data_IF_535035784581
#
_entry.id   IF_535035784581
#
_cell.length_a   1.000
_cell.length_b   1.000
_cell.length_c   1.000
_cell.angle_alpha   90.00
_cell.angle_beta   90.00
_cell.angle_gamma   90.00
#
_symmetry.space_group_name_H-M   'P 1'
#
loop_
_entity.id
_entity.type
_entity.pdbx_description
1 polymer ?
#
# COMPACT_ATOMS: atom_id res chain seq x y z
N UNK A 1 23.54 64.37 -33.83
CA UNK A 1 23.70 63.13 -33.50
C UNK A 1 23.72 61.67 -34.29
N UNK A 2 24.53 61.08 -33.98
CA UNK A 2 24.77 59.92 -35.31
C UNK A 2 23.83 58.54 -35.19
N UNK A 3 23.61 58.23 -36.14
CA UNK A 3 22.57 56.99 -35.98
C UNK A 3 23.30 56.04 -35.81
N UNK A 4 24.61 55.82 -35.15
CA UNK A 4 25.48 54.54 -34.79
C UNK A 4 25.29 54.58 -33.26
N UNK A 5 24.82 55.67 -32.50
CA UNK A 5 24.14 55.21 -31.03
C UNK A 5 23.24 54.55 -30.58
N UNK A 6 21.94 55.05 -31.82
CA UNK A 6 20.60 54.29 -31.73
C UNK A 6 21.19 53.21 -31.71
N UNK A 7 21.92 52.23 -32.87
CA UNK A 7 21.83 50.60 -33.19
C UNK A 7 22.52 50.14 -32.35
N UNK A 8 23.00 50.47 -31.24
CA UNK A 8 24.04 50.09 -29.96
C UNK A 8 23.38 49.85 -28.96
N UNK A 9 22.05 50.57 -28.85
CA UNK A 9 21.06 50.66 -27.45
C UNK A 9 20.07 49.54 -27.99
N UNK A 10 19.23 49.38 -29.69
CA UNK A 10 18.90 48.05 -29.88
C UNK A 10 19.69 46.59 -29.36
N UNK A 11 20.83 46.59 -30.02
CA UNK A 11 21.71 45.35 -29.82
C UNK A 11 21.63 44.72 -28.00
N UNK A 12 21.59 45.90 -27.27
CA UNK A 12 21.89 45.25 -25.74
C UNK A 12 19.96 44.66 -25.08
N UNK A 13 19.61 45.58 -25.94
CA UNK A 13 18.14 45.23 -25.41
C UNK A 13 17.51 43.69 -25.48
N UNK A 14 17.98 43.01 -26.72
CA UNK A 14 17.75 41.54 -27.02
C UNK A 14 18.73 40.49 -25.85
N UNK A 15 19.61 40.81 -25.57
CA UNK A 15 20.34 40.11 -24.08
C UNK A 15 19.71 39.79 -23.24
N UNK A 16 18.64 40.98 -22.28
CA UNK A 16 18.02 40.98 -21.50
C UNK A 16 16.28 39.65 -21.74
N UNK A 17 16.43 39.42 -22.61
CA UNK A 17 15.61 37.89 -22.35
C UNK A 17 16.36 36.76 -22.75
N UNK A 18 16.98 36.91 -21.25
CA UNK A 18 17.35 35.50 -21.22
C UNK A 18 15.93 34.94 -20.65
N UNK A 19 15.13 33.57 -21.30
CA UNK A 19 14.68 32.98 -20.68
C UNK A 19 14.93 32.20 -19.74
N UNK A 20 14.29 32.62 -18.47
CA UNK A 20 14.46 31.59 -17.56
C UNK A 20 14.44 30.24 -17.92
N UNK A 21 15.97 29.09 -18.10
CA UNK A 21 15.97 27.82 -18.38
C UNK A 21 15.11 27.59 -17.13
N UNK A 22 14.53 26.26 -17.50
CA UNK A 22 13.42 25.79 -16.58
C UNK A 22 14.31 24.93 -16.05
N UNK A 23 15.22 25.27 -14.99
CA UNK A 23 16.01 24.22 -13.77
C UNK A 23 14.89 23.37 -14.00
N UNK A 24 15.21 22.17 -14.08
CA UNK A 24 14.36 20.87 -13.71
C UNK A 24 13.93 20.81 -12.22
N UNK A 25 12.51 21.30 -11.90
CA UNK A 25 11.83 20.89 -11.07
C UNK A 25 12.10 19.09 -11.19
N UNK A 26 12.98 18.97 -10.35
CA UNK A 26 13.40 17.59 -9.61
C UNK A 26 12.20 17.37 -9.02
N UNK A 27 10.99 17.03 -9.39
CA UNK A 27 9.90 16.41 -8.71
C UNK A 27 10.88 15.31 -7.80
N UNK A 28 10.84 15.27 -6.49
CA UNK A 28 10.97 14.50 -5.71
C UNK A 28 10.36 13.33 -6.47
N UNK A 29 11.43 12.52 -7.24
CA UNK A 29 10.97 10.84 -7.43
C UNK A 29 10.87 10.42 -6.07
N UNK A 30 9.19 10.64 -5.29
CA UNK A 30 9.28 9.55 -3.95
C UNK A 30 9.65 8.46 -4.32
N UNK A 31 10.35 7.96 -4.03
CA UNK A 31 10.84 6.38 -4.15
C UNK A 31 9.57 5.43 -4.36
N UNK A 32 9.18 4.85 -5.37
CA UNK A 32 8.23 3.91 -5.38
C UNK A 32 8.13 3.20 -4.58
N UNK A 33 7.42 3.37 -3.38
CA UNK A 33 7.16 2.59 -2.27
C UNK A 33 6.83 1.31 -2.73
N UNK A 34 7.58 0.24 -2.13
CA UNK A 34 7.55 -1.29 -2.67
C UNK A 34 6.21 -1.22 -1.11
N UNK A 35 4.69 -2.16 -1.69
CA UNK A 35 3.77 -2.54 -0.91
C UNK A 35 4.13 -3.89 -0.28
N UNK A 36 3.79 -3.51 0.95
CA UNK A 36 4.26 -4.97 1.97
C UNK A 36 3.02 -5.31 2.08
N UNK A 37 2.79 -6.89 2.09
CA UNK A 37 1.57 -7.74 2.72
C UNK A 37 1.72 -8.93 3.42
N UNK A 38 1.57 -9.30 4.52
CA UNK A 38 1.74 -9.98 4.92
C UNK A 38 0.70 -11.09 5.20
N UNK A 39 0.95 -12.03 4.79
CA UNK A 39 0.23 -13.50 4.03
C UNK A 39 0.29 -14.85 5.00
N UNK A 40 -0.84 -15.17 5.72
CA UNK A 40 -0.42 -16.32 6.84
C UNK A 40 -0.66 -17.35 6.25
N UNK A 41 0.02 -18.55 6.63
CA UNK A 41 -0.87 -19.97 6.49
C UNK A 41 -0.95 -20.57 7.99
N UNK A 42 -2.48 -21.12 7.57
CA UNK A 42 -3.16 -21.26 9.01
C UNK A 42 -2.67 -22.36 9.42
N UNK A 43 -3.22 -23.10 10.46
CA UNK A 43 -3.20 -24.29 11.23
C UNK A 43 -3.91 -25.31 10.03
N UNK A 44 -5.21 -24.92 9.51
CA UNK A 44 -6.28 -25.83 8.67
C UNK A 44 -5.55 -25.92 7.63
N UNK A 45 -4.66 -24.88 6.35
CA UNK A 45 -4.09 -25.05 5.71
C UNK A 45 -5.11 -23.81 4.97
N UNK A 46 -5.36 -22.74 4.98
CA UNK A 46 -5.84 -21.63 4.34
C UNK A 46 -4.84 -20.65 4.63
N UNK A 47 -4.95 -19.66 3.54
CA UNK A 47 -4.24 -18.80 3.31
C UNK A 47 -5.19 -17.14 3.92
N UNK A 48 -4.65 -16.29 4.90
CA UNK A 48 -4.96 -15.17 4.90
C UNK A 48 -3.70 -13.96 4.70
N UNK A 49 -4.27 -12.85 3.88
CA UNK A 49 -5.96 -12.94 3.20
C UNK A 49 -5.95 -13.88 2.08
N UNK A 50 -7.52 -13.94 1.78
CA UNK A 50 -7.44 -14.93 0.58
C UNK A 50 -7.19 -14.22 -0.87
N UNK A 51 -7.48 -12.92 -0.66
CA UNK A 51 -7.32 -12.40 -1.78
C UNK A 51 -6.61 -10.87 -1.55
N UNK A 52 -5.62 -10.88 -2.31
CA UNK A 52 -4.58 -9.74 -2.28
C UNK A 52 -4.62 -8.96 -3.86
N UNK A 53 -5.24 -7.41 -3.31
CA UNK A 53 -4.91 -6.41 -4.39
C UNK A 53 -3.97 -5.57 -4.50
N UNK A 54 -3.06 -6.10 -5.83
CA UNK A 54 -2.35 -4.64 -6.42
C UNK A 54 -2.44 -4.32 -7.51
N UNK A 55 -1.88 -3.68 -7.86
CA UNK A 55 -1.39 -2.74 -9.37
C UNK A 55 -0.74 -3.50 -10.10
N UNK A 56 -0.87 -3.18 -11.51
CA UNK A 56 0.12 -3.80 -12.52
C UNK A 56 1.30 -3.03 -12.61
N UNK A 57 2.79 -3.27 -12.92
CA UNK A 57 3.55 -2.29 -12.46
C UNK A 57 4.34 -2.12 -10.99
N UNK A 58 3.26 -2.44 -9.79
CA UNK A 58 3.50 -2.46 -8.51
C UNK A 58 4.68 -3.33 -7.88
N UNK A 59 5.12 -2.82 -7.70
CA UNK A 59 6.56 -3.83 -6.42
C UNK A 59 5.63 -4.15 -4.97
N UNK A 60 5.79 -5.43 -4.64
CA UNK A 60 5.17 -6.02 -3.29
C UNK A 60 6.22 -6.68 -2.64
N UNK A 61 6.81 -6.79 -1.30
CA UNK A 61 7.19 -7.78 -0.29
C UNK A 61 6.27 -8.05 0.12
N UNK A 62 6.11 -9.97 0.32
CA UNK A 62 5.32 -10.76 0.93
C UNK A 62 6.03 -10.82 1.58
N UNK A 63 5.43 -10.82 3.09
CA UNK A 63 5.55 -11.79 4.44
C UNK A 63 4.91 -12.66 4.57
N UNK A 64 5.41 -13.70 4.53
CA UNK A 64 4.88 -15.22 5.03
C UNK A 64 5.18 -15.97 5.65
N UNK A 65 4.17 -16.67 6.97
CA UNK A 65 4.35 -17.20 7.88
C UNK A 65 3.59 -18.29 7.49
N UNK A 66 4.04 -19.38 8.20
CA UNK A 66 3.28 -20.83 8.32
C UNK A 66 3.14 -21.52 9.75
N UNK A 67 2.07 -21.41 10.41
CA UNK A 67 1.67 -21.65 11.35
C UNK A 67 1.29 -22.95 11.59
N UNK A 68 1.84 -23.89 10.71
CA UNK A 68 1.14 -25.11 10.96
C UNK A 68 2.69 -25.59 11.92
N UNK A 69 2.34 -26.67 12.05
CA UNK A 69 3.49 -27.76 13.07
C UNK A 69 4.21 -28.56 11.73
N UNK A 70 4.04 -28.40 10.81
CA UNK A 70 5.08 -29.12 9.77
C UNK A 70 5.52 -28.11 8.36
N UNK A 71 6.19 -28.19 8.03
CA UNK A 71 7.05 -27.36 6.41
C UNK A 71 5.49 -27.44 5.56
N UNK A 72 5.78 -26.77 4.72
CA UNK A 72 4.38 -26.03 3.55
C UNK A 72 5.01 -26.02 2.56
N UNK A 73 4.30 -25.82 1.71
CA UNK A 73 4.90 -24.35 0.34
C UNK A 73 3.83 -23.60 0.09
N UNK A 74 4.75 -22.67 -0.62
CA UNK A 74 4.26 -21.52 -1.34
C UNK A 74 4.41 -21.73 -2.46
N UNK A 75 3.60 -21.42 -3.56
CA UNK A 75 3.83 -21.13 -5.22
C UNK A 75 3.07 -20.20 -5.60
N UNK A 76 3.36 -19.79 -6.81
CA UNK A 76 2.86 -19.06 -8.29
C UNK A 76 3.29 -19.40 -9.18
N UNK A 77 2.38 -20.54 -9.57
CA UNK A 77 3.13 -21.39 -11.27
C UNK A 77 3.44 -20.12 -12.15
N UNK A 78 2.13 -19.43 -12.28
CA UNK A 78 2.43 -18.49 -13.37
C UNK A 78 3.43 -17.41 -13.51
N UNK A 79 4.25 -17.23 -12.53
CA UNK A 79 5.75 -16.83 -11.77
C UNK A 79 7.11 -17.64 -11.70
N UNK A 80 6.35 -18.74 -11.95
CA UNK A 80 7.69 -19.82 -11.71
C UNK A 80 8.30 -19.73 -10.24
N UNK A 81 7.36 -19.49 -9.51
CA UNK A 81 7.89 -19.15 -8.17
C UNK A 81 7.22 -20.74 -7.04
N UNK A 82 8.35 -20.90 -6.28
CA UNK A 82 8.30 -22.07 -5.74
C UNK A 82 9.09 -21.86 -4.17
N UNK A 83 8.19 -22.08 -3.10
CA UNK A 83 9.10 -21.36 -2.24
C UNK A 83 8.66 -22.52 -0.71
N UNK A 84 9.89 -22.92 0.47
CA UNK A 84 9.21 -23.53 1.21
C UNK A 84 8.82 -22.61 2.42
N UNK A 85 8.02 -23.51 3.00
CA UNK A 85 7.54 -22.48 4.40
C UNK A 85 8.04 -23.05 5.25
N UNK A 86 8.89 -23.01 6.55
CA UNK A 86 9.10 -23.57 7.39
C UNK A 86 8.10 -23.21 8.80
N UNK A 87 7.76 -23.69 9.46
CA UNK A 87 6.90 -23.83 10.62
C UNK A 87 7.82 -22.70 11.62
N UNK A 88 6.73 -21.72 11.65
CA UNK A 88 6.92 -20.66 12.70
C UNK A 88 7.95 -19.76 12.37
N UNK A 89 8.73 -19.61 11.03
CA UNK A 89 9.57 -18.93 10.34
C UNK A 89 8.79 -17.48 9.48
N UNK A 90 9.11 -16.52 9.41
CA UNK A 90 8.73 -15.67 8.38
C UNK A 90 9.57 -15.58 7.64
N UNK A 91 9.35 -15.61 6.15
CA UNK A 91 9.80 -15.75 4.97
C UNK A 91 9.54 -14.46 3.94
N UNK A 92 10.21 -13.90 3.30
CA UNK A 92 10.27 -12.80 2.41
C UNK A 92 10.29 -12.95 0.63
N UNK A 93 9.39 -12.35 0.22
CA UNK A 93 9.40 -12.70 -1.20
C UNK A 93 9.15 -11.14 -2.03
N UNK A 94 9.91 -11.13 -3.10
CA UNK A 94 9.29 -9.67 -3.64
C UNK A 94 9.24 -10.34 -4.65
N UNK A 95 7.85 -9.46 -5.39
CA UNK A 95 7.12 -9.80 -6.13
C UNK A 95 6.79 -8.60 -6.92
N UNK A 96 6.76 -8.40 -8.37
CA UNK A 96 5.67 -7.44 -9.22
C UNK A 96 4.99 -8.13 -10.51
N UNK A 97 3.97 -8.04 -10.82
CA UNK A 97 2.74 -7.94 -11.89
C UNK A 97 2.66 -7.69 -13.35
N UNK A 98 3.54 -7.52 -14.23
CA UNK A 98 3.32 -7.14 -15.47
C UNK A 98 2.03 -7.27 -16.24
N UNK A 99 0.83 -7.49 -16.10
CA UNK A 99 -0.05 -7.71 -16.44
C UNK A 99 -1.44 -8.10 -15.62
N UNK A 100 -2.25 -7.45 -15.90
CA UNK A 100 -3.41 -7.41 -14.86
C UNK A 100 -4.17 -9.09 -15.19
N UNK A 101 -4.87 -9.07 -14.68
CA UNK A 101 -5.64 -10.50 -14.39
C UNK A 101 -5.49 -10.98 -13.12
N UNK A 102 -5.69 -12.69 -12.66
CA UNK A 102 -5.91 -13.11 -11.60
C UNK A 102 -4.56 -14.21 -11.27
N UNK A 103 -3.90 -13.96 -10.54
CA UNK A 103 -2.79 -14.96 -10.44
C UNK A 103 -2.91 -16.18 -9.15
N UNK A 104 -3.06 -16.89 -8.90
CA UNK A 104 -3.31 -18.12 -8.04
C UNK A 104 -1.64 -18.64 -7.18
N UNK A 105 -2.04 -18.49 -5.88
CA UNK A 105 -0.90 -19.34 -5.42
C UNK A 105 -1.58 -20.01 -4.39
N UNK A 106 -0.70 -21.31 -4.39
CA UNK A 106 -1.46 -22.47 -3.44
C UNK A 106 0.06 -23.34 -3.11
N UNK A 107 -0.15 -24.58 -2.69
CA UNK A 107 0.95 -25.30 -2.63
C UNK A 107 0.41 -26.49 -3.26
N UNK A 108 1.44 -26.59 -4.85
CA UNK A 108 0.87 -27.91 -5.79
C UNK A 108 0.35 -29.70 -5.07
N UNK A 109 -0.29 -29.70 -5.45
CA UNK A 109 -1.23 -30.89 -4.88
C UNK A 109 -2.25 -30.69 -3.23
N UNK A 110 -2.37 -29.43 -3.66
CA UNK A 110 -2.98 -28.83 -1.93
C UNK A 110 -4.45 -29.11 -2.45
N UNK A 111 -5.63 -29.00 -1.54
CA UNK A 111 -7.02 -28.90 -1.79
C UNK A 111 -7.71 -27.26 -2.59
N UNK A 112 -8.56 -27.39 -3.04
CA UNK A 112 -8.77 -25.75 -3.69
C UNK A 112 -9.22 -24.61 -2.50
N UNK A 113 -9.29 -25.48 -1.37
CA UNK A 113 -9.38 -24.64 -0.30
C UNK A 113 -8.33 -23.64 0.64
N UNK A 114 -7.01 -24.59 -0.03
CA UNK A 114 -5.61 -24.39 0.43
C UNK A 114 -4.65 -23.02 -0.73
N UNK A 115 -5.58 -22.18 -0.79
CA UNK A 115 -5.55 -21.66 -2.80
C UNK A 115 -5.74 -20.11 -2.47
N UNK A 116 -4.98 -19.35 -2.59
CA UNK A 116 -5.46 -17.70 -2.71
C UNK A 116 -4.93 -17.14 -4.11
N UNK A 117 -5.79 -15.87 -4.27
CA UNK A 117 -5.24 -14.69 -4.89
C UNK A 117 -5.10 -13.83 -5.36
N UNK A 118 -3.95 -13.19 -6.14
CA UNK A 118 -3.67 -12.37 -6.69
C UNK A 118 -4.45 -11.46 -7.68
N UNK A 119 -5.34 -10.58 -7.08
CA UNK A 119 -6.10 -9.74 -8.35
C UNK A 119 -5.24 -8.53 -8.92
N UNK A 120 -5.03 -8.28 -9.87
CA UNK A 120 -3.81 -7.45 -10.65
C UNK A 120 -4.86 -6.85 -11.50
N UNK A 121 -5.06 -5.15 -11.05
CA UNK A 121 -5.92 -4.19 -11.66
C UNK A 121 -4.73 -3.38 -12.59
N UNK A 122 -4.99 -2.53 -13.33
CA UNK A 122 -5.02 -1.21 -13.64
C UNK A 122 -5.01 -0.29 -13.01
N UNK A 123 -4.05 0.60 -12.83
CA UNK A 123 -4.14 2.10 -11.73
C UNK A 123 -4.73 3.06 -12.58
N UNK A 124 -5.79 3.21 -12.43
CA UNK A 124 -6.91 4.50 -12.78
C UNK A 124 -6.39 5.30 -12.50
N UNK A 125 -4.89 5.90 -13.20
CA UNK A 125 -4.62 7.30 -12.19
C UNK A 125 -5.90 8.45 -12.54
N UNK A 126 -6.83 8.35 -11.23
CA UNK A 126 -8.15 9.39 -11.46
C UNK A 126 -7.49 11.16 -11.59
N UNK A 127 -7.64 11.10 -13.03
CA UNK A 127 -7.31 12.87 -13.30
C UNK A 127 -8.06 13.90 -12.18
N UNK A 128 -7.92 14.20 -11.56
CA UNK A 128 -7.95 15.17 -10.79
C UNK A 128 -8.69 16.45 -11.35
N UNK A 129 -9.74 16.61 -11.99
CA UNK A 129 -9.82 17.95 -12.70
C UNK A 129 -9.02 19.05 -12.88
N UNK A 130 -8.60 19.87 -13.43
CA UNK A 130 -8.19 21.09 -12.53
C UNK A 130 -9.11 22.10 -12.53
N UNK A 131 -10.31 22.21 -11.95
CA UNK A 131 -11.27 23.00 -11.93
C UNK A 131 -11.57 23.06 -10.67
N UNK A 132 -11.04 22.65 -9.36
CA UNK A 132 -10.85 22.87 -7.71
C UNK A 132 -10.02 23.47 -7.81
N UNK A 133 -9.71 24.90 -8.40
CA UNK A 133 -8.68 25.74 -7.71
C UNK A 133 -9.20 27.14 -8.06
N UNK A 134 -10.35 27.09 -7.33
CA UNK A 134 -11.69 28.09 -7.38
C UNK A 134 -10.91 28.53 -5.41
N UNK A 135 -10.28 29.90 -5.50
CA UNK A 135 -9.72 30.28 -4.06
C UNK A 135 -11.56 30.60 -3.28
N UNK A 136 -11.53 29.67 -1.87
CA UNK A 136 -12.76 29.66 -1.60
C UNK A 136 -12.33 31.19 -0.16
N UNK A 137 -13.37 32.23 -1.54
CA UNK A 137 -13.89 33.08 -1.20
C UNK A 137 -15.01 32.87 0.24
N UNK A 138 -13.98 33.08 1.20
CA UNK A 138 -15.04 33.14 2.40
C UNK A 138 -15.89 34.36 2.95
N UNK A 139 -16.91 33.79 2.70
CA UNK A 139 -18.00 34.78 2.84
C UNK A 139 -18.22 35.37 4.23
N UNK A 140 -18.01 36.56 4.43
CA UNK A 140 -18.08 37.37 5.64
C UNK A 140 -18.92 37.58 7.14
N UNK A 141 -19.99 36.33 6.49
CA UNK A 141 -21.13 36.58 7.16
C UNK A 141 -21.24 35.19 8.37
N UNK A 142 -20.29 34.78 8.66
CA UNK A 142 -20.77 34.04 9.92
C UNK A 142 -20.23 34.26 11.26
N UNK A 143 -21.17 35.20 11.98
CA UNK A 143 -21.22 35.28 13.40
C UNK A 143 -22.63 34.77 13.54
N UNK A 144 -22.75 33.98 14.69
CA UNK A 144 -23.86 33.37 15.58
C UNK A 144 -24.68 32.40 14.34
N UNK A 145 -24.10 31.15 14.49
CA UNK A 145 -25.55 29.93 15.12
C UNK A 145 -24.34 29.20 16.27
N UNK A 146 -25.03 29.47 17.40
CA UNK A 146 -24.72 28.52 18.63
C UNK A 146 -25.52 27.26 18.54
N UNK A 147 -25.24 26.44 17.95
CA UNK A 147 -26.29 24.84 18.34
C UNK A 147 -25.01 23.80 18.76
N UNK A 148 -25.28 23.84 19.95
CA UNK A 148 -24.78 22.19 20.87
C UNK A 148 -25.24 20.90 20.03
N UNK A 149 -24.04 20.77 19.14
CA UNK A 149 -24.28 19.33 18.49
C UNK A 149 -22.60 18.03 19.81
N UNK A 150 -23.50 17.27 20.45
CA UNK A 150 -23.07 16.62 21.30
C UNK A 150 -21.87 15.20 20.25
N UNK A 151 -21.19 15.49 20.25
CA UNK A 151 -20.16 14.36 20.05
C UNK A 151 -18.93 14.35 20.86
N UNK A 152 -19.36 13.91 21.81
CA UNK A 152 -18.10 13.41 22.94
C UNK A 152 -17.79 11.89 22.71
N UNK A 153 -16.50 11.47 22.25
CA UNK A 153 -15.48 10.73 22.54
C UNK A 153 -15.69 8.94 21.85
N UNK A 154 -14.50 8.70 20.83
CA UNK A 154 -14.46 7.68 20.37
C UNK A 154 -12.61 8.08 20.80
N UNK A 155 -12.44 7.34 22.14
CA UNK A 155 -11.15 7.47 22.96
C UNK A 155 -10.31 6.02 22.11
N UNK A 156 -8.98 7.19 21.22
CA UNK A 156 -8.16 6.05 20.99
C UNK A 156 -7.58 5.46 22.17
N UNK A 157 -7.49 3.69 21.90
CA UNK A 157 -7.22 3.16 23.07
C UNK A 157 -5.44 3.77 23.35
N UNK A 158 -4.56 3.80 24.47
CA UNK A 158 -3.10 4.17 24.73
C UNK A 158 -2.68 3.10 25.03
N UNK A 159 -1.12 2.63 23.64
CA UNK A 159 -0.64 1.38 23.84
C UNK A 159 0.55 1.87 25.19
N UNK A 160 -0.31 0.93 26.57
CA UNK A 160 0.83 0.72 27.61
C UNK A 160 -0.07 0.01 28.70
N UNK A 161 -0.27 -1.26 28.18
CA UNK A 161 -0.54 -2.70 29.45
C UNK A 161 0.22 -3.26 28.67
N UNK A 162 1.12 -4.28 29.53
CA UNK A 162 1.84 -5.51 29.41
C UNK A 162 0.45 -6.03 29.67
N UNK A 163 0.53 -7.61 28.64
CA UNK A 163 -0.14 -8.62 28.56
C UNK A 163 0.47 -9.64 29.55
N UNK A 164 -0.70 -10.05 31.24
CA UNK A 164 0.02 -10.65 32.06
C UNK A 164 -0.70 -11.77 31.64
N UNK A 165 -0.66 -13.20 31.39
CA UNK A 165 -1.48 -14.34 31.11
C UNK A 165 -2.08 -15.10 31.80
N UNK A 166 -3.48 -15.05 32.18
CA UNK A 166 -4.49 -15.58 33.21
C UNK A 166 -4.13 -16.61 32.56
N UNK A 167 -3.68 -18.00 33.60
CA UNK A 167 -3.48 -19.39 33.39
C UNK A 167 -4.81 -19.79 34.12
N UNK A 168 -5.71 -20.06 32.96
CA UNK A 168 -6.38 -20.63 33.07
C UNK A 168 -6.59 -22.58 32.92
N UNK A 169 -6.60 -23.05 33.97
CA UNK A 169 -6.63 -24.60 34.10
C UNK A 169 -7.67 -25.40 33.85
N UNK A 170 -7.89 -26.17 32.87
CA UNK A 170 -9.01 -26.99 32.53
C UNK A 170 -8.30 -28.15 32.22
N UNK A 171 -7.67 -28.91 33.18
CA UNK A 171 -8.06 -30.19 33.27
C UNK A 171 -9.26 -30.94 33.91
N UNK A 172 -9.82 -31.89 33.11
CA UNK A 172 -10.24 -33.16 34.24
C UNK A 172 -11.50 -32.49 33.50
N UNK A 173 -12.80 -32.96 32.94
CA UNK A 173 -13.85 -34.08 32.69
C UNK A 173 -14.10 -34.13 30.94
N UNK A 174 -13.64 -35.49 30.85
CA UNK A 174 -14.23 -36.20 30.05
C UNK A 174 -13.75 -37.43 29.34
N UNK A 175 -13.85 -38.39 30.35
CA UNK A 175 -13.63 -40.12 30.32
C UNK A 175 -14.39 -40.59 30.77
N UNK A 176 -16.19 -40.88 30.60
CA UNK A 176 -17.09 -41.56 31.15
C UNK A 176 -17.99 -41.55 29.95
N UNK A 177 -18.24 -42.61 28.88
CA UNK A 177 -19.17 -43.47 28.80
C UNK A 177 -19.10 -43.99 27.10
N UNK A 178 -19.11 -45.29 27.70
CA UNK A 178 -19.17 -46.88 25.98
C UNK A 178 -17.82 -47.04 25.80
#
# INVERSE_FOLDING_TARGET
MKLSTIILLLITAQLAYAKPSAKEMNLLQAPLVSKEVALILNSDGTYYPQTIHLHEGEKATLWIMNTQKQSSCFSIPEKNILLTLYPLKLSSLNIQFNKTGIYRFNCPGSTPKQSGEFVISTLVKERIPASITTPMILPANLKKIHKKSSFQNILYPNPSTPWSPKEHNLEEEFFNKN
#
